data_IF_768012092239
#
_entry.id   IF_768012092239
#
_cell.length_a   1.000
_cell.length_b   1.000
_cell.length_c   1.000
_cell.angle_alpha   90.00
_cell.angle_beta   90.00
_cell.angle_gamma   90.00
#
_symmetry.space_group_name_H-M   'P 1'
#
loop_
_entity.id
_entity.type
_entity.pdbx_description
1 polymer ?
#
# COMPACT_ATOMS: atom_id res chain seq x y z
N UNK A 1 13.24 12.62 -9.19
CA UNK A 1 14.16 11.42 -9.03
C UNK A 1 15.52 11.80 -8.99
N UNK A 2 16.19 12.40 -9.40
CA UNK A 2 17.94 12.84 -9.25
C UNK A 2 17.57 13.84 -7.81
N UNK A 3 17.23 14.84 -8.22
CA UNK A 3 16.85 16.23 -7.41
C UNK A 3 16.40 15.23 -5.78
N UNK A 4 15.21 14.55 -5.72
CA UNK A 4 14.92 13.64 -4.39
C UNK A 4 15.66 12.90 -4.30
N UNK A 5 16.30 12.47 -4.66
CA UNK A 5 17.63 11.13 -4.40
C UNK A 5 18.47 11.73 -3.38
N UNK A 6 19.15 12.92 -4.08
CA UNK A 6 20.17 13.82 -3.25
C UNK A 6 19.62 14.17 -2.50
N UNK A 7 18.17 15.07 -1.61
CA UNK A 7 17.80 15.22 -0.90
C UNK A 7 17.77 14.27 0.35
N UNK A 8 16.89 13.23 -0.03
CA UNK A 8 16.75 11.71 0.83
C UNK A 8 18.07 11.38 1.06
N UNK A 9 19.07 11.53 0.27
CA UNK A 9 20.47 10.56 0.80
C UNK A 9 21.03 12.07 2.13
N UNK A 10 20.94 13.15 1.64
CA UNK A 10 21.94 14.50 2.49
C UNK A 10 20.79 14.22 3.86
N UNK A 11 19.75 14.33 4.15
CA UNK A 11 18.59 14.70 4.90
C UNK A 11 18.23 13.12 6.02
N UNK A 12 18.61 12.05 5.45
CA UNK A 12 18.04 10.80 5.47
C UNK A 12 18.02 10.59 7.32
N UNK A 13 19.77 10.80 7.75
CA UNK A 13 20.39 10.29 9.06
C UNK A 13 19.80 11.25 9.85
N UNK A 14 20.14 12.49 9.38
CA UNK A 14 19.45 13.99 10.46
C UNK A 14 17.95 13.69 10.51
N UNK A 15 16.62 13.17 9.75
CA UNK A 15 15.38 12.80 9.90
C UNK A 15 15.14 11.32 10.33
N UNK A 16 16.07 10.38 10.78
CA UNK A 16 16.22 9.47 11.39
C UNK A 16 15.40 8.23 10.44
N UNK A 17 15.57 8.65 9.31
CA UNK A 17 15.13 7.70 8.18
C UNK A 17 16.18 6.31 7.78
N UNK A 18 15.81 5.33 7.47
CA UNK A 18 16.74 4.12 6.79
C UNK A 18 16.54 4.90 5.38
N UNK A 19 17.21 5.56 4.28
CA UNK A 19 17.34 5.33 2.67
C UNK A 19 18.34 4.52 2.62
N UNK A 20 17.76 3.44 1.74
CA UNK A 20 18.42 2.23 0.86
C UNK A 20 18.72 2.64 -0.47
N UNK A 21 18.38 3.95 -0.83
CA UNK A 21 18.34 4.01 -2.41
C UNK A 21 17.25 3.92 -3.12
N UNK A 22 17.46 3.91 -4.57
CA UNK A 22 16.36 3.94 -5.57
C UNK A 22 16.38 1.97 -5.32
N UNK A 23 14.96 2.09 -5.22
CA UNK A 23 14.44 0.56 -5.78
C UNK A 23 13.52 0.22 -7.26
N UNK A 24 13.64 -1.03 -7.82
CA UNK A 24 13.20 -1.03 -8.76
C UNK A 24 11.29 -1.58 -8.17
N UNK A 25 10.60 -1.50 -9.48
CA UNK A 25 8.76 -2.00 -9.16
C UNK A 25 8.93 -3.11 -8.59
N UNK A 26 9.70 -4.16 -8.65
CA UNK A 26 10.06 -5.51 -8.52
C UNK A 26 10.39 -5.90 -6.67
N UNK A 27 10.78 -4.75 -6.34
CA UNK A 27 11.52 -4.82 -5.66
C UNK A 27 10.19 -4.36 -3.91
N UNK A 28 9.84 -4.10 -4.18
CA UNK A 28 8.12 -3.19 -3.71
C UNK A 28 6.65 -4.77 -3.18
N UNK A 29 7.62 -5.71 -3.66
CA UNK A 29 7.14 -6.80 -3.32
C UNK A 29 8.17 -7.76 -2.75
N UNK A 30 9.43 -7.41 -2.37
CA UNK A 30 10.48 -8.17 -1.67
C UNK A 30 10.42 -8.63 -0.84
N UNK A 31 9.69 -7.77 0.39
CA UNK A 31 9.27 -7.42 1.85
C UNK A 31 10.84 -7.06 2.38
N UNK A 32 12.09 -6.55 1.42
CA UNK A 32 13.19 -5.88 2.14
C UNK A 32 12.68 -4.10 1.82
N UNK A 33 11.50 -3.91 1.45
CA UNK A 33 11.27 -2.03 1.87
C UNK A 33 9.99 -2.10 2.47
N UNK A 34 9.92 -0.82 3.55
CA UNK A 34 8.61 -0.99 4.25
C UNK A 34 7.87 0.39 3.68
N UNK A 35 8.77 1.12 2.78
CA UNK A 35 8.18 2.36 2.09
C UNK A 35 9.07 2.81 0.66
N UNK A 36 8.13 2.39 -0.01
CA UNK A 36 8.26 3.25 -1.39
C UNK A 36 7.59 4.54 -1.68
N UNK A 37 8.74 5.61 -2.29
CA UNK A 37 8.11 6.99 -1.63
C UNK A 37 8.32 7.37 -3.58
N UNK A 38 7.37 8.24 -4.27
CA UNK A 38 7.54 8.50 -5.59
C UNK A 38 6.53 9.58 -6.23
N UNK A 39 6.59 9.95 -6.95
CA UNK A 39 5.55 10.77 -7.70
C UNK A 39 3.85 10.43 -7.64
N UNK A 40 3.05 11.15 -7.64
CA UNK A 40 1.65 10.64 -7.93
C UNK A 40 1.27 10.31 -9.32
N UNK A 41 1.86 10.17 -10.21
CA UNK A 41 1.46 9.98 -11.68
C UNK A 41 2.23 8.49 -11.68
N UNK A 42 3.63 8.32 -11.25
CA UNK A 42 3.95 7.17 -11.51
C UNK A 42 3.78 5.96 -9.93
N UNK A 43 3.15 6.70 -9.21
CA UNK A 43 2.49 5.82 -7.81
C UNK A 43 0.94 4.98 -8.62
N UNK A 44 -0.04 6.06 -9.41
CA UNK A 44 -1.01 5.90 -9.26
C UNK A 44 -0.42 4.75 -10.78
N UNK A 45 -0.10 5.16 -11.01
CA UNK A 45 0.01 3.89 -12.33
C UNK A 45 0.61 2.40 -11.89
N UNK A 46 1.69 2.74 -11.20
CA UNK A 46 2.10 1.28 -10.73
C UNK A 46 0.65 0.62 -9.76
N UNK A 47 0.13 1.39 -8.75
CA UNK A 47 -0.94 0.71 -8.19
C UNK A 47 -1.59 0.12 -8.92
N UNK A 48 -2.25 1.46 -10.20
CA UNK A 48 -3.45 0.38 -10.78
C UNK A 48 -2.52 -0.86 -11.76
N UNK A 49 -2.14 -1.00 -12.08
CA UNK A 49 -1.00 -2.42 -12.60
C UNK A 49 -1.46 -3.29 -11.90
N UNK A 50 -0.35 -2.86 -10.49
CA UNK A 50 -0.81 -4.00 -9.43
C UNK A 50 -2.03 -4.61 -9.13
N UNK A 51 -3.63 -3.65 -9.04
CA UNK A 51 -4.44 -4.19 -8.63
C UNK A 51 -5.17 -4.87 -9.99
N UNK A 52 -4.73 -4.59 -11.51
CA UNK A 52 -5.23 -5.00 -12.53
C UNK A 52 -4.68 -6.33 -12.55
N UNK A 53 -3.28 -6.34 -12.59
CA UNK A 53 -2.22 -7.63 -12.62
C UNK A 53 -3.02 -8.75 -11.50
N UNK A 54 -3.47 -8.58 -10.04
CA UNK A 54 -3.66 -9.24 -8.99
C UNK A 54 -5.24 -9.50 -9.76
N UNK A 55 -6.23 -9.20 -10.50
CA UNK A 55 -7.37 -9.32 -11.06
C UNK A 55 -7.36 -10.61 -11.92
N UNK A 56 -6.38 -10.21 -12.82
CA UNK A 56 -5.85 -10.95 -14.05
C UNK A 56 -5.52 -12.21 -13.59
N UNK A 57 -4.73 -12.60 -12.67
CA UNK A 57 -4.24 -13.98 -11.70
C UNK A 57 -5.57 -14.86 -10.99
N UNK A 58 -6.80 -14.20 -10.41
CA UNK A 58 -7.34 -14.49 -9.87
C UNK A 58 -8.17 -15.07 -11.02
N UNK A 59 -8.85 -13.99 -12.41
CA UNK A 59 -9.60 -14.70 -12.94
C UNK A 59 -8.78 -15.96 -13.65
N UNK A 60 -7.74 -15.96 -14.17
CA UNK A 60 -7.23 -17.03 -14.70
C UNK A 60 -6.77 -18.02 -14.33
N UNK A 61 -6.69 -17.88 -12.72
CA UNK A 61 -6.88 -19.06 -12.21
C UNK A 61 -7.90 -19.72 -11.98
N UNK A 62 -8.65 -19.15 -11.25
CA UNK A 62 -10.51 -19.72 -11.62
C UNK A 62 -10.74 -20.47 -12.57
N UNK A 63 -10.88 -19.83 -13.96
CA UNK A 63 -10.84 -20.19 -15.31
C UNK A 63 -10.18 -21.34 -15.30
N UNK A 64 -9.01 -21.66 -15.19
CA UNK A 64 -8.31 -22.75 -15.43
C UNK A 64 -8.73 -23.94 -14.50
N UNK A 65 -8.81 -23.72 -13.19
CA UNK A 65 -9.24 -24.77 -11.92
C UNK A 65 -11.06 -25.00 -12.40
N UNK A 66 -11.90 -24.17 -13.32
CA UNK A 66 -12.83 -24.68 -13.75
C UNK A 66 -12.94 -25.48 -14.92
N UNK A 67 -12.16 -25.43 -15.82
CA UNK A 67 -12.18 -25.77 -17.06
C UNK A 67 -12.78 -27.03 -17.49
N UNK A 68 -13.09 -28.33 -17.14
CA UNK A 68 -13.75 -29.24 -16.73
C UNK A 68 -13.60 -29.89 -15.94
N UNK A 69 -14.72 -31.10 -15.94
CA UNK A 69 -14.77 -31.83 -14.65
C UNK A 69 -13.83 -32.52 -13.97
N UNK A 70 -12.57 -32.87 -14.74
CA UNK A 70 -11.52 -33.22 -14.31
C UNK A 70 -10.35 -32.25 -13.50
N UNK A 71 -10.29 -31.02 -14.24
CA UNK A 71 -9.54 -30.16 -13.49
C UNK A 71 -10.09 -29.55 -12.15
N UNK A 72 -11.88 -29.99 -11.81
CA UNK A 72 -12.29 -29.84 -10.77
C UNK A 72 -12.20 -30.50 -9.86
N UNK A 73 -12.13 -31.45 -10.12
CA UNK A 73 -11.65 -33.09 -9.04
C UNK A 73 -10.43 -32.42 -8.41
N UNK A 74 -9.12 -32.38 -9.77
CA UNK A 74 -8.01 -32.48 -9.45
C UNK A 74 -7.67 -30.86 -8.38
N UNK A 75 -8.17 -29.59 -8.60
CA UNK A 75 -8.14 -29.15 -7.61
C UNK A 75 -8.73 -29.00 -5.73
N UNK A 76 -9.97 -29.83 -5.59
CA UNK A 76 -10.58 -30.29 -4.61
C UNK A 76 -9.72 -30.33 -3.33
N UNK A 77 -8.43 -31.04 -3.36
CA UNK A 77 -7.86 -31.17 -2.35
C UNK A 77 -6.79 -29.92 -2.15
N UNK A 78 -6.53 -29.22 -3.08
CA UNK A 78 -5.82 -28.41 -2.87
C UNK A 78 -6.38 -26.98 -3.22
N UNK A 79 -7.62 -27.02 -2.91
CA UNK A 79 -8.86 -25.53 -2.65
C UNK A 79 -8.43 -24.91 -1.20
N UNK A 80 -8.32 -25.51 -0.03
CA UNK A 80 -7.38 -24.65 0.67
C UNK A 80 -6.22 -23.73 0.48
N UNK A 81 -5.47 -24.19 -0.27
CA UNK A 81 -4.08 -23.45 -0.40
C UNK A 81 -4.31 -22.74 -1.85
N UNK A 82 -5.54 -22.71 -2.39
CA UNK A 82 -6.10 -21.99 -3.47
C UNK A 82 -6.72 -20.67 -3.11
N UNK A 83 -7.60 -21.18 -1.63
CA UNK A 83 -7.95 -19.88 -1.08
C UNK A 83 -6.99 -19.47 -0.08
N UNK A 84 -6.11 -19.97 0.22
CA UNK A 84 -5.54 -18.95 1.08
C UNK A 84 -4.27 -17.79 -0.29
N UNK A 85 -4.16 -18.43 -1.45
CA UNK A 85 -3.01 -17.48 -2.59
C UNK A 85 -4.27 -16.88 -2.78
N UNK A 86 -5.70 -16.72 -3.29
CA UNK A 86 -6.14 -15.84 -3.72
C UNK A 86 -6.75 -14.71 -2.54
N UNK A 87 -6.33 -15.36 -1.15
CA UNK A 87 -6.37 -13.79 0.02
C UNK A 87 -5.45 -13.38 -0.13
N UNK A 88 -4.01 -13.67 -0.17
CA UNK A 88 -3.09 -13.03 -0.51
C UNK A 88 -3.01 -11.69 -1.61
N UNK A 89 -3.34 -12.27 -2.51
CA UNK A 89 -3.32 -11.32 -3.86
C UNK A 89 -4.66 -10.16 -3.49
N UNK A 90 -5.47 -10.44 -2.76
CA UNK A 90 -6.79 -9.53 -2.30
C UNK A 90 -6.54 -8.29 -1.61
N UNK A 91 -6.01 -6.94 -1.63
CA UNK A 91 -6.21 -5.99 -1.54
C UNK A 91 -6.70 -5.63 -0.31
N UNK A 92 -8.57 -5.78 -0.69
CA UNK A 92 -9.46 -5.82 0.25
C UNK A 92 -8.94 -5.66 1.89
N UNK A 93 -8.52 -5.75 2.56
CA UNK A 93 -8.25 -5.82 3.86
C UNK A 93 -7.04 -4.97 4.78
N UNK A 94 -6.67 -3.89 3.64
CA UNK A 94 -5.87 -3.07 4.09
C UNK A 94 -6.94 -1.68 4.14
N UNK A 95 -8.21 -1.50 3.74
CA UNK A 95 -8.54 -0.23 4.05
C UNK A 95 -8.47 0.39 3.15
N UNK A 96 -9.02 1.87 3.47
CA UNK A 96 -8.83 3.07 2.26
C UNK A 96 -7.71 3.24 2.26
N UNK A 97 -7.04 4.92 1.73
CA UNK A 97 -5.99 5.39 1.15
C UNK A 97 -5.61 6.84 2.05
N UNK A 98 -5.16 6.49 3.16
CA UNK A 98 -4.67 7.29 3.97
C UNK A 98 -4.43 8.91 3.37
N UNK A 99 -5.38 10.33 3.92
CA UNK A 99 -4.85 11.04 3.12
C UNK A 99 -3.84 12.23 3.84
N UNK A 100 -2.35 12.47 3.51
CA UNK A 100 -1.68 12.88 4.24
C UNK A 100 -1.12 14.19 4.05
N UNK A 101 -1.01 14.88 4.41
CA UNK A 101 -0.66 16.89 4.76
C UNK A 101 -1.74 17.45 4.73
N UNK A 102 -2.64 16.70 5.21
CA UNK A 102 -4.15 17.69 5.77
C UNK A 102 -4.07 17.68 7.21
N UNK A 103 -4.87 19.25 7.47
CA UNK A 103 -5.12 19.29 9.12
C UNK A 103 -5.68 18.69 9.80
N UNK A 104 -6.77 17.45 9.15
CA UNK A 104 -6.97 16.48 9.89
C UNK A 104 -6.98 15.16 9.47
N UNK A 105 -7.56 13.82 10.11
CA UNK A 105 -6.91 12.35 9.75
C UNK A 105 -8.35 11.81 8.83
N UNK A 106 -8.07 11.85 7.88
CA UNK A 106 -8.73 11.91 6.36
C UNK A 106 -8.33 10.04 5.68
N UNK A 107 -9.76 9.63 5.53
CA UNK A 107 -9.21 8.22 5.13
C UNK A 107 -10.34 8.15 3.34
N UNK A 108 -9.73 7.92 2.48
CA UNK A 108 -10.54 7.85 1.23
C UNK A 108 -10.91 6.78 0.99
N UNK A 109 -11.87 5.82 1.19
CA UNK A 109 -12.20 4.73 0.74
C UNK A 109 -12.51 4.44 -0.90
N UNK A 110 -12.13 3.50 -1.28
CA UNK A 110 -12.53 3.48 -2.67
C UNK A 110 -13.67 3.16 -3.30
N UNK A 111 -14.21 3.92 -4.26
CA UNK A 111 -15.41 3.68 -4.96
C UNK A 111 -16.26 2.30 -5.33
N UNK A 112 -15.86 1.59 -5.59
CA UNK A 112 -15.99 0.18 -5.36
C UNK A 112 -15.70 -0.63 -4.23
N UNK A 113 -15.76 -0.03 -2.94
CA UNK A 113 -15.19 -0.91 -1.59
C UNK A 113 -17.02 -1.55 -1.18
N UNK A 114 -17.01 -2.80 -0.84
CA UNK A 114 -17.84 -3.77 -0.28
C UNK A 114 -18.26 -3.08 0.88
N UNK A 115 -19.10 -3.78 2.16
CA UNK A 115 -19.02 -3.27 3.35
C UNK A 115 -17.80 -3.89 4.18
N UNK A 116 -17.12 -5.09 3.65
CA UNK A 116 -15.91 -5.58 4.48
C UNK A 116 -14.54 -4.22 4.05
N UNK A 117 -14.82 -3.78 2.92
CA UNK A 117 -13.84 -2.62 2.76
C UNK A 117 -14.31 -1.71 3.67
N UNK A 118 -15.17 -1.15 4.14
CA UNK A 118 -15.37 -0.06 4.51
C UNK A 118 -15.39 -0.17 6.58
N UNK A 119 -15.74 -1.50 6.42
CA UNK A 119 -15.12 -1.73 7.97
C UNK A 119 -14.03 -1.60 8.23
N UNK A 120 -12.97 -2.71 7.91
CA UNK A 120 -11.62 -2.07 7.50
C UNK A 120 -10.89 -0.62 7.12
N UNK A 121 -11.69 0.36 6.30
CA UNK A 121 -11.30 1.35 6.46
C UNK A 121 -11.28 2.24 7.99
N UNK A 122 -12.95 1.84 8.40
CA UNK A 122 -13.20 2.62 9.75
C UNK A 122 -12.16 2.19 10.61
N UNK A 123 -11.77 0.79 10.53
CA UNK A 123 -10.61 0.54 11.94
C UNK A 123 -9.31 1.42 11.88
N UNK A 124 -8.88 0.81 10.52
CA UNK A 124 -7.65 2.22 9.53
C UNK A 124 -8.04 3.37 10.35
N UNK A 125 -9.01 4.11 10.30
CA UNK A 125 -9.18 5.72 10.91
C UNK A 125 -8.88 5.87 12.15
N UNK A 126 -9.75 4.88 12.69
CA UNK A 126 -9.64 4.44 14.19
C UNK A 126 -8.08 4.49 14.59
N UNK A 127 -7.26 3.68 14.22
CA UNK A 127 -5.91 3.87 13.97
C UNK A 127 -4.98 5.09 13.63
N UNK A 128 -5.58 5.61 12.71
CA UNK A 128 -5.05 6.91 12.21
C UNK A 128 -4.55 7.91 13.56
N UNK A 129 -6.08 8.27 13.67
CA UNK A 129 -6.66 9.11 15.07
C UNK A 129 -5.63 8.48 15.86
N UNK A 130 -6.10 7.22 17.04
CA UNK A 130 -5.28 6.45 17.81
C UNK A 130 -3.82 6.86 18.10
N UNK A 131 -3.19 6.94 16.86
CA UNK A 131 -1.53 6.85 16.59
C UNK A 131 -1.03 8.43 16.71
N UNK A 132 -2.08 9.40 16.72
CA UNK A 132 -2.00 11.16 16.43
C UNK A 132 -1.05 11.28 14.98
N UNK A 133 -0.88 10.46 14.01
CA UNK A 133 -0.44 10.64 13.12
C UNK A 133 -0.25 11.93 12.79
N UNK A 134 -1.18 12.86 12.40
CA UNK A 134 -1.19 13.85 11.81
C UNK A 134 -0.96 14.97 12.91
N UNK A 135 -0.88 14.67 14.24
CA UNK A 135 -0.22 15.56 15.10
C UNK A 135 1.55 15.28 15.09
N UNK A 136 1.81 14.04 15.10
CA UNK A 136 3.10 14.08 15.04
C UNK A 136 3.79 14.68 13.57
N UNK A 137 3.25 14.69 12.29
CA UNK A 137 3.37 15.22 11.29
C UNK A 137 3.45 16.92 11.66
N UNK A 138 2.40 17.50 12.08
CA UNK A 138 2.70 18.73 12.74
C UNK A 138 3.70 19.30 13.41
N UNK A 139 3.74 18.26 14.41
CA UNK A 139 4.60 18.37 15.40
C UNK A 139 6.40 18.68 14.68
N UNK A 140 6.30 17.55 13.82
CA UNK A 140 7.87 17.91 13.01
C UNK A 140 8.06 19.02 12.02
N UNK A 141 6.95 19.22 11.15
CA UNK A 141 7.12 20.58 10.30
C UNK A 141 7.31 21.64 11.19
N UNK A 142 6.77 21.96 12.42
CA UNK A 142 6.70 22.72 12.86
C UNK A 142 7.98 23.35 13.33
N UNK A 143 8.24 22.23 13.92
CA UNK A 143 10.04 22.01 14.23
C UNK A 143 11.34 22.72 13.23
N UNK A 144 10.58 21.89 11.68
CA UNK A 144 12.26 22.31 10.83
C UNK A 144 11.78 23.76 10.40
N UNK A 145 10.06 24.86 10.29
CA UNK A 145 10.00 26.26 10.07
C UNK A 145 10.79 26.95 11.17
N UNK A 146 11.02 26.52 12.71
CA UNK A 146 11.25 27.01 13.08
C UNK A 146 12.91 26.88 13.25
N UNK A 147 13.75 25.87 12.44
CA UNK A 147 14.86 25.74 12.41
C UNK A 147 15.43 27.01 11.39
N UNK A 148 14.76 26.44 10.30
CA UNK A 148 15.25 27.47 8.76
C UNK A 148 14.66 28.96 9.62
N UNK A 149 14.13 29.43 10.68
CA UNK A 149 13.71 30.69 10.82
C UNK A 149 15.20 31.84 11.67
N UNK A 150 16.15 30.71 12.47
CA UNK A 150 17.12 30.79 12.74
C UNK A 150 18.32 30.93 12.38
#
# INVERSE_FOLDING_TARGET
MKESYKLLKEQSKELGVNFIGNVEGRDAFSGNVDIVVTDGFTGNNFLKAVEGLGKFVKRTLSESLKKNLISKIAALPSMPAIKRFAKSVDYKEYGGALFLGVKQPVVKAHGSSDAKVFEFTIKQAEQFVKNKAVEKLKEQFTKELEEEKQ
#
